data_IF_586655514941
#
_entry.id   IF_586655514941
#
_cell.length_a   1.000
_cell.length_b   1.000
_cell.length_c   1.000
_cell.angle_alpha   90.00
_cell.angle_beta   90.00
_cell.angle_gamma   90.00
#
_symmetry.space_group_name_H-M   'P 1'
#
loop_
_entity.id
_entity.type
_entity.pdbx_description
1 polymer ?
#
# COMPACT_ATOMS: atom_id res chain seq x y z
N UNK A 1 -2.50 -21.96 9.63
CA UNK A 1 -0.98 -22.04 10.28
C UNK A 1 -0.36 -20.38 10.15
N UNK A 2 0.52 -20.12 10.98
CA UNK A 2 0.96 -18.59 10.93
C UNK A 2 1.92 -18.86 10.72
N UNK A 3 2.47 -17.26 10.32
CA UNK A 3 4.15 -16.58 10.11
C UNK A 3 4.17 -15.53 10.48
N UNK A 4 5.48 -15.07 11.33
CA UNK A 4 5.84 -13.27 11.70
C UNK A 4 6.37 -12.94 10.69
N UNK A 5 6.13 -11.27 10.13
CA UNK A 5 6.48 -10.66 9.45
C UNK A 5 6.79 -9.18 10.26
N UNK A 6 7.58 -8.74 9.86
CA UNK A 6 8.15 -7.37 10.51
C UNK A 6 8.11 -5.92 9.46
N UNK A 7 6.86 -5.24 10.21
CA UNK A 7 6.42 -3.95 9.47
C UNK A 7 7.11 -3.02 9.29
N UNK A 8 6.77 -1.83 8.79
CA UNK A 8 7.62 -0.99 8.64
C UNK A 8 7.74 -0.04 9.67
N UNK A 9 7.23 0.07 10.74
CA UNK A 9 7.24 0.49 12.12
C UNK A 9 8.50 -0.03 13.12
N UNK A 10 8.57 -1.27 12.17
CA UNK A 10 9.16 -2.36 13.40
C UNK A 10 8.64 -3.62 14.29
N UNK A 11 7.19 -3.67 14.51
CA UNK A 11 6.28 -4.11 14.88
C UNK A 11 7.07 -5.77 14.34
N UNK A 12 6.73 -6.94 15.50
CA UNK A 12 6.62 -8.01 15.08
C UNK A 12 5.03 -8.54 14.91
N UNK A 13 4.77 -8.64 13.62
CA UNK A 13 3.00 -9.06 13.51
C UNK A 13 3.08 -10.78 12.73
N UNK A 14 1.98 -11.21 14.04
CA UNK A 14 1.69 -12.42 13.73
C UNK A 14 0.68 -12.73 12.76
N UNK A 15 0.73 -13.23 11.18
CA UNK A 15 -0.16 -13.62 10.08
C UNK A 15 -0.93 -14.40 10.01
N UNK A 16 -2.14 -15.16 9.59
CA UNK A 16 -2.05 -16.11 8.95
C UNK A 16 -1.69 -16.63 7.08
N UNK A 17 -0.93 -17.40 7.34
CA UNK A 17 -0.31 -17.94 5.63
C UNK A 17 -1.55 -17.64 4.39
N UNK A 18 -3.10 -18.12 4.61
CA UNK A 18 -3.93 -17.70 4.02
C UNK A 18 -4.87 -16.53 4.21
N UNK A 19 -4.27 -15.37 3.89
CA UNK A 19 -4.84 -13.86 4.05
C UNK A 19 -5.72 -14.15 2.78
N UNK A 20 -7.20 -14.02 3.17
CA UNK A 20 -8.22 -13.40 1.85
C UNK A 20 -8.65 -12.32 1.71
N UNK A 21 -8.87 -11.70 3.07
CA UNK A 21 -9.25 -10.51 3.38
C UNK A 21 -8.47 -9.24 3.82
N UNK A 22 -8.65 -8.40 3.20
CA UNK A 22 -7.88 -7.48 3.50
C UNK A 22 -8.24 -5.94 3.53
N UNK A 23 -8.16 -5.60 4.59
CA UNK A 23 -9.00 -4.15 4.95
C UNK A 23 -7.45 -2.65 5.11
N UNK A 24 -7.52 -1.60 4.12
CA UNK A 24 -6.94 -0.67 3.79
C UNK A 24 -7.30 0.82 4.76
N UNK A 25 -6.86 1.28 5.94
CA UNK A 25 -7.03 2.16 6.67
C UNK A 25 -7.02 3.68 6.40
N UNK A 26 -5.62 4.18 5.64
CA UNK A 26 -5.37 5.41 5.53
C UNK A 26 -4.49 5.68 4.80
N UNK A 27 -3.82 4.47 3.78
CA UNK A 27 -3.10 4.40 2.62
C UNK A 27 -3.57 4.51 1.68
N UNK A 28 -3.91 5.72 1.18
CA UNK A 28 -4.84 6.12 -0.27
C UNK A 28 -4.23 4.92 -1.70
N UNK A 29 -2.61 4.89 -1.82
CA UNK A 29 -2.74 4.25 -3.18
C UNK A 29 -2.08 2.87 -3.04
N UNK A 30 -2.58 2.07 -1.81
CA UNK A 30 -2.13 0.77 -1.45
C UNK A 30 -2.73 -0.22 -2.15
N UNK A 31 -4.61 0.07 -2.15
CA UNK A 31 -5.38 -0.74 -2.67
C UNK A 31 -4.98 -0.72 -4.39
N UNK A 32 -4.37 0.08 -4.90
CA UNK A 32 -3.92 -0.10 -6.11
C UNK A 32 -2.84 -1.14 -6.45
N UNK A 33 -2.10 -0.64 -5.59
CA UNK A 33 -1.02 -1.54 -5.58
C UNK A 33 -1.41 -2.69 -5.47
N UNK A 34 -1.77 -3.09 -4.26
CA UNK A 34 -2.38 -4.38 -3.93
C UNK A 34 -3.47 -5.16 -5.30
N UNK A 35 -3.91 -4.36 -5.85
CA UNK A 35 -4.83 -4.88 -7.18
C UNK A 35 -3.89 -5.31 -8.24
N UNK A 36 -3.09 -4.64 -8.30
CA UNK A 36 -2.03 -5.07 -10.06
C UNK A 36 -1.06 -5.98 -8.80
N UNK A 37 -0.65 -5.96 -7.72
CA UNK A 37 0.36 -7.47 -6.94
C UNK A 37 -0.20 -8.84 -7.15
N UNK A 38 -1.43 -8.72 -7.00
CA UNK A 38 -2.33 -9.91 -7.06
C UNK A 38 -2.99 -10.27 -8.48
N UNK A 39 -3.11 -8.96 -9.59
CA UNK A 39 -4.04 -9.28 -10.71
C UNK A 39 -5.37 -9.31 -10.34
N UNK A 40 -6.02 -9.17 -9.13
CA UNK A 40 -7.29 -8.92 -8.69
C UNK A 40 -7.73 -7.80 -7.94
N UNK A 41 -8.50 -7.59 -7.38
CA UNK A 41 -9.26 -6.90 -6.02
C UNK A 41 -9.61 -7.74 -4.96
N UNK A 42 -10.17 -8.67 -5.26
CA UNK A 42 -11.06 -9.56 -4.51
C UNK A 42 -10.73 -9.81 -3.31
N UNK A 43 -9.43 -9.43 -2.91
CA UNK A 43 -8.85 -9.82 -1.61
C UNK A 43 -9.26 -8.46 -0.89
N UNK A 44 -9.65 -7.61 -1.50
CA UNK A 44 -9.46 -6.07 -0.52
C UNK A 44 -11.36 -5.53 -0.29
N UNK A 45 -11.16 -6.14 0.79
CA UNK A 45 -12.77 -6.04 1.35
C UNK A 45 -13.07 -4.66 1.94
N UNK A 46 -11.83 -4.03 2.40
CA UNK A 46 -12.25 -2.25 2.70
C UNK A 46 -11.27 -1.32 2.37
N UNK A 47 -11.75 -0.47 1.85
CA UNK A 47 -10.16 1.00 2.13
C UNK A 47 -10.90 2.02 2.27
N UNK A 48 -10.25 3.24 2.50
CA UNK A 48 -10.96 4.28 3.19
C UNK A 48 -11.76 5.20 1.51
N UNK A 49 -12.33 5.84 2.16
CA UNK A 49 -13.58 6.75 0.80
C UNK A 49 -12.63 7.40 -0.08
N UNK A 50 -11.54 7.96 0.21
CA UNK A 50 -10.94 8.83 -1.11
C UNK A 50 -10.40 7.48 -1.52
N UNK A 51 -9.70 6.36 -1.53
CA UNK A 51 -9.23 5.62 -2.19
C UNK A 51 -10.77 4.65 -3.15
N UNK A 52 -11.59 4.59 -2.56
CA UNK A 52 -13.01 4.31 -3.41
C UNK A 52 -13.43 5.53 -4.08
N UNK A 53 -13.10 6.99 -3.95
CA UNK A 53 -13.24 7.96 -5.08
C UNK A 53 -12.21 7.78 -6.46
N UNK A 54 -10.61 7.55 -5.84
CA UNK A 54 -9.64 7.42 -6.81
C UNK A 54 -9.95 5.97 -7.95
N UNK A 55 -10.43 4.94 -7.27
CA UNK A 55 -10.67 3.75 -8.18
C UNK A 55 -11.75 4.00 -9.07
N UNK A 56 -13.34 4.44 -8.29
CA UNK A 56 -14.32 5.07 -9.19
C UNK A 56 -13.91 5.70 -10.64
N UNK A 57 -12.54 6.88 -10.44
CA UNK A 57 -12.57 7.39 -11.41
C UNK A 57 -11.24 7.06 -11.92
N UNK A 58 -10.57 6.15 -12.26
CA UNK A 58 -9.70 5.72 -13.18
C UNK A 58 -9.57 4.45 -13.75
N UNK A 59 -8.91 3.96 -14.82
CA UNK A 59 -8.49 2.72 -15.01
C UNK A 59 -8.65 1.45 -13.74
N UNK A 60 -8.76 1.64 -12.84
CA UNK A 60 -8.60 0.53 -11.53
C UNK A 60 -9.81 -0.13 -11.34
N UNK A 61 -10.93 0.57 -11.98
CA UNK A 61 -12.59 0.33 -11.63
C UNK A 61 -12.64 -0.68 -13.04
N UNK A 62 -11.87 -0.36 -14.06
CA UNK A 62 -12.05 -1.09 -15.49
C UNK A 62 -11.23 -2.41 -15.70
N UNK A 63 -10.11 -2.23 -14.68
CA UNK A 63 -9.34 -3.01 -14.92
C UNK A 63 -9.54 -4.41 -13.91
N UNK A 64 -9.80 -4.00 -12.46
CA UNK A 64 -10.58 -4.63 -11.23
C UNK A 64 -11.76 -4.29 -11.43
N UNK A 65 -13.09 -4.66 -11.33
CA UNK A 65 -14.16 -3.91 -11.40
C UNK A 65 -14.29 -4.57 -9.87
N UNK A 66 -14.07 -5.13 -9.28
CA UNK A 66 -14.63 -6.13 -8.00
C UNK A 66 -13.72 -5.14 -6.87
N UNK A 67 -12.86 -3.95 -6.97
CA UNK A 67 -12.53 -3.06 -6.14
C UNK A 67 -13.80 -2.34 -5.58
N UNK A 68 -14.86 -1.70 -6.43
CA UNK A 68 -16.06 -1.33 -6.23
C UNK A 68 -16.85 -1.94 -4.61
N UNK A 69 -16.57 -2.90 -4.69
CA UNK A 69 -17.07 -3.76 -3.55
C UNK A 69 -16.60 -3.86 -2.61
N UNK A 70 -15.06 -2.82 -1.98
CA UNK A 70 -14.66 -2.95 -1.01
C UNK A 70 -16.10 -2.06 -0.05
N UNK A 71 -15.77 -2.44 1.00
CA UNK A 71 -16.55 -1.09 1.95
C UNK A 71 -15.78 -0.22 2.09
N UNK A 72 -16.34 1.21 3.00
CA UNK A 72 -15.67 1.88 3.02
C UNK A 72 -16.34 3.18 4.65
N UNK A 73 -17.02 2.23 5.22
CA UNK A 73 -17.82 2.61 6.14
C UNK A 73 -17.25 2.34 7.55
N UNK A 74 -15.92 1.63 7.63
CA UNK A 74 -14.90 1.24 8.40
C UNK A 74 -13.78 2.38 8.92
N UNK A 75 -13.98 3.87 8.25
CA UNK A 75 -12.40 4.66 8.39
C UNK A 75 -12.83 5.94 7.81
N UNK A 76 -12.50 7.04 8.37
CA UNK A 76 -12.68 8.04 7.37
C UNK A 76 -10.84 8.56 6.53
N UNK A 77 -10.10 7.36 6.91
CA UNK A 77 -8.96 8.08 6.01
C UNK A 77 -8.12 8.48 7.34
N UNK A 78 -8.09 8.58 8.14
CA UNK A 78 -7.43 9.19 9.57
C UNK A 78 -7.92 8.42 10.73
N UNK A 79 -8.90 7.98 11.15
CA UNK A 79 -9.22 7.14 12.14
C UNK A 79 -9.90 5.78 11.61
N UNK A 80 -10.09 4.80 12.38
CA UNK A 80 -11.16 3.63 12.36
C UNK A 80 -12.00 3.24 13.68
N UNK A 81 -13.30 3.01 12.91
CA UNK A 81 -14.05 2.25 13.79
C UNK A 81 -14.20 0.75 13.81
N UNK A 82 -13.70 0.59 14.85
CA UNK A 82 -13.26 -0.80 15.20
C UNK A 82 -14.90 -1.80 14.84
N UNK A 83 -16.03 -1.59 15.39
CA UNK A 83 -17.32 -2.05 15.23
C UNK A 83 -17.13 -2.48 13.86
N UNK A 84 -17.61 -1.57 12.91
CA UNK A 84 -17.33 -1.44 11.16
C UNK A 84 -16.52 -2.74 10.74
N UNK A 85 -15.30 -2.29 11.48
CA UNK A 85 -13.83 -3.04 11.00
C UNK A 85 -14.32 -4.55 11.05
N UNK A 86 -14.57 -4.84 12.32
CA UNK A 86 -14.75 -6.60 12.83
C UNK A 86 -16.10 -7.26 11.90
N UNK A 87 -17.01 -6.34 11.16
CA UNK A 87 -18.04 -6.79 10.60
C UNK A 87 -17.21 -7.22 8.95
N UNK A 88 -16.45 -6.74 8.83
CA UNK A 88 -15.87 -6.95 7.40
C UNK A 88 -14.67 -8.52 8.06
N UNK A 89 -14.34 -8.78 8.80
CA UNK A 89 -13.79 -10.07 9.45
C UNK A 89 -12.78 -9.76 8.73
N UNK A 90 -11.86 -9.33 8.66
CA UNK A 90 -10.13 -9.15 8.03
C UNK A 90 -9.01 -9.77 8.63
N UNK A 91 -8.35 -10.49 7.81
CA UNK A 91 -6.99 -11.39 8.01
C UNK A 91 -6.47 -10.50 8.72
N UNK A 92 -5.97 -9.12 7.71
CA UNK A 92 -4.72 -8.21 7.77
C UNK A 92 -5.66 -6.84 7.52
N UNK A 93 -5.08 -5.85 8.37
CA UNK A 93 -5.53 -4.53 7.89
C UNK A 93 -4.16 -3.31 8.04
N UNK A 94 -4.20 -3.19 6.63
CA UNK A 94 -3.04 -2.35 6.26
C UNK A 94 -3.19 -0.90 6.99
N UNK A 95 -2.16 0.07 7.93
CA UNK A 95 -2.92 1.33 7.89
C UNK A 95 -0.95 1.82 7.96
N UNK A 96 -1.13 3.34 8.12
CA UNK A 96 0.34 3.92 8.14
C UNK A 96 1.20 3.51 9.36
N UNK A 97 2.66 3.77 8.99
CA UNK A 97 3.37 4.13 10.29
C UNK A 97 3.60 5.47 10.69
N UNK A 98 2.87 6.14 10.15
CA UNK A 98 2.56 7.50 11.23
C UNK A 98 1.72 7.62 11.79
N UNK A 99 0.29 6.81 11.73
CA UNK A 99 -0.57 6.86 12.62
C UNK A 99 -0.64 5.63 13.66
N UNK A 100 0.29 5.45 14.54
CA UNK A 100 0.38 4.24 15.69
C UNK A 100 -1.05 4.14 16.50
N UNK A 101 -1.88 5.06 16.79
CA UNK A 101 -3.28 5.07 17.34
C UNK A 101 -4.03 3.85 16.49
N UNK A 102 -4.04 3.64 15.33
CA UNK A 102 -4.71 2.79 14.41
C UNK A 102 -4.63 1.69 15.06
N UNK A 103 -2.86 1.24 14.71
CA UNK A 103 -2.21 0.03 15.30
C UNK A 103 -2.71 -0.27 16.91
N UNK A 104 -2.71 0.56 17.54
CA UNK A 104 -3.33 0.29 18.80
C UNK A 104 -4.55 -0.15 18.90
N UNK A 105 -5.35 0.10 18.32
CA UNK A 105 -6.87 -0.04 18.29
C UNK A 105 -7.20 -1.53 17.66
N UNK A 106 -5.83 -1.95 16.28
CA UNK A 106 -6.59 -3.35 15.59
C UNK A 106 -5.47 -4.53 16.89
N UNK A 107 -4.56 -4.20 17.57
CA UNK A 107 -4.07 -4.87 18.13
C UNK A 107 -4.69 -4.90 19.97
N UNK A 108 -5.74 -3.63 20.48
CA UNK A 108 -6.62 -4.02 21.21
C UNK A 108 -7.65 -4.99 21.11
N UNK A 109 -8.29 -5.04 19.55
CA UNK A 109 -9.17 -5.97 18.98
C UNK A 109 -9.06 -6.91 18.44
N UNK A 110 -7.81 -7.46 18.51
CA UNK A 110 -6.83 -9.20 18.21
C UNK A 110 -6.81 -8.86 16.74
N UNK A 111 -6.71 -7.82 15.92
CA UNK A 111 -7.17 -8.44 14.06
C UNK A 111 -5.26 -7.32 14.27
N UNK A 112 -4.59 -8.61 13.15
CA UNK A 112 -3.65 -8.19 12.72
C UNK A 112 -3.62 -7.05 11.64
N UNK A 113 -2.09 -6.05 12.68
CA UNK A 113 -2.33 -4.84 11.80
C UNK A 113 -0.79 -4.85 11.36
N UNK A 114 -0.89 -4.16 10.22
CA UNK A 114 0.65 -4.15 9.16
C UNK A 114 0.98 -2.98 8.77
N UNK A 115 1.49 -2.14 9.73
CA UNK A 115 2.37 -0.62 9.59
C UNK A 115 3.36 -0.63 8.18
N UNK A 116 2.57 0.31 7.56
CA UNK A 116 3.02 0.37 6.07
C UNK A 116 3.55 2.13 6.35
N UNK A 117 4.83 2.29 5.60
CA UNK A 117 5.26 3.62 5.08
C UNK A 117 5.38 4.29 4.09
N UNK A 118 4.97 5.64 4.06
CA UNK A 118 5.09 6.35 2.50
C UNK A 118 6.75 7.47 3.20
N UNK A 119 7.33 7.77 4.02
CA UNK A 119 8.47 8.98 4.45
C UNK A 119 9.45 8.05 4.54
N UNK A 120 9.81 7.09 5.42
CA UNK A 120 10.59 6.16 6.04
C UNK A 120 11.80 6.45 5.09
N UNK A 121 12.15 6.52 3.82
CA UNK A 121 13.26 6.37 2.83
C UNK A 121 12.97 8.06 1.83
N UNK A 122 12.95 8.69 2.64
CA UNK A 122 13.02 10.30 2.06
C UNK A 122 12.06 10.43 1.26
N UNK A 123 11.18 10.03 0.71
CA UNK A 123 9.93 9.96 0.08
C UNK A 123 10.74 9.53 -1.54
N UNK A 124 11.61 9.20 -1.51
CA UNK A 124 12.02 8.36 -2.80
C UNK A 124 10.97 7.34 -2.97
N UNK A 125 10.34 7.48 -4.07
CA UNK A 125 9.22 6.62 -4.56
C UNK A 125 9.68 5.67 -5.42
N UNK A 126 10.39 5.24 -6.11
CA UNK A 126 11.27 3.79 -6.30
C UNK A 126 11.64 3.04 -5.02
N UNK A 127 11.98 3.60 -3.67
CA UNK A 127 13.03 2.82 -3.00
C UNK A 127 11.85 2.54 -2.44
N UNK A 128 10.93 3.64 -1.62
CA UNK A 128 9.93 3.11 -0.72
C UNK A 128 8.39 2.32 -2.08
N UNK A 129 8.42 1.80 -3.11
CA UNK A 129 7.68 0.99 -3.75
C UNK A 129 8.27 -0.38 -3.51
N UNK A 130 9.47 -0.63 -4.11
CA UNK A 130 10.43 -1.47 -3.40
C UNK A 130 10.12 -2.44 -2.09
N UNK A 131 10.14 -1.20 -1.04
CA UNK A 131 10.11 -1.75 0.26
C UNK A 131 8.80 -2.57 0.40
N UNK A 132 7.85 -1.24 0.06
CA UNK A 132 6.02 -1.61 0.31
C UNK A 132 6.01 -3.39 -0.29
N UNK A 133 6.32 -2.99 -1.75
CA UNK A 133 6.39 -5.16 -2.55
C UNK A 133 6.88 -5.82 -1.87
N UNK A 134 8.40 -5.96 -1.10
CA UNK A 134 8.81 -6.73 -0.03
C UNK A 134 8.02 -7.37 0.86
N UNK A 135 7.70 -6.26 2.00
CA UNK A 135 6.79 -6.27 2.87
C UNK A 135 5.28 -7.00 2.68
N UNK A 136 4.85 -6.96 0.88
CA UNK A 136 3.97 -7.56 0.69
C UNK A 136 4.16 -9.17 0.49
N UNK A 137 5.14 -9.09 -0.31
CA UNK A 137 5.66 -10.39 -0.78
C UNK A 137 6.17 -11.09 1.02
N UNK A 138 6.63 -10.65 1.67
CA UNK A 138 6.41 -11.56 2.75
C UNK A 138 5.00 -11.77 3.58
N UNK A 139 4.29 -11.06 3.48
CA UNK A 139 2.75 -11.56 3.84
C UNK A 139 2.16 -12.53 2.93
N UNK A 140 2.42 -12.89 1.28
CA UNK A 140 2.35 -13.43 0.75
C UNK A 140 3.05 -14.24 0.21
N UNK A 141 4.33 -15.04 0.45
CA UNK A 141 5.30 -15.91 -0.20
C UNK A 141 4.82 -16.48 -1.57
N UNK A 142 3.39 -17.09 -1.40
CA UNK A 142 3.50 -18.11 -2.83
C UNK A 142 3.33 -16.98 -4.07
N UNK A 143 3.55 -15.98 -3.89
CA UNK A 143 3.76 -14.78 -4.66
C UNK A 143 4.51 -13.50 -4.52
N UNK A 144 5.51 -13.59 -4.12
CA UNK A 144 6.77 -13.01 -3.84
C UNK A 144 7.33 -12.11 -5.12
N UNK A 145 7.04 -10.97 -5.54
CA UNK A 145 7.40 -10.12 -6.59
C UNK A 145 8.51 -9.30 -6.26
N UNK A 146 9.36 -9.53 -5.00
CA UNK A 146 10.31 -8.30 -4.58
C UNK A 146 11.58 -8.47 -5.68
N UNK A 147 12.03 -9.67 -6.59
CA UNK A 147 12.96 -9.39 -7.15
C UNK A 147 12.78 -8.96 -9.02
N UNK A 148 11.15 -9.34 -9.03
CA UNK A 148 10.94 -9.03 -10.50
C UNK A 148 10.55 -7.22 -10.53
N UNK A 149 9.84 -6.76 -9.45
CA UNK A 149 9.70 -5.14 -9.40
C UNK A 149 10.76 -4.46 -9.21
N UNK A 150 11.94 -4.95 -8.31
CA UNK A 150 13.32 -3.86 -8.28
C UNK A 150 14.00 -4.77 -9.19
N UNK A 151 14.14 -5.50 -10.17
CA UNK A 151 14.75 -5.46 -11.44
C UNK A 151 14.04 -4.20 -12.62
N UNK A 152 13.19 -4.33 -12.52
CA UNK A 152 12.11 -3.43 -13.53
C UNK A 152 12.34 -2.41 -13.06
N UNK A 153 12.38 -1.96 -12.08
CA UNK A 153 12.72 -0.29 -11.40
C UNK A 153 13.83 -0.09 -11.60
N UNK A 154 15.03 -0.59 -10.72
CA UNK A 154 16.48 -0.57 -11.46
C UNK A 154 16.61 -0.42 -13.43
N UNK A 155 16.34 -1.07 -13.98
CA UNK A 155 16.14 -0.83 -15.30
C UNK A 155 15.88 0.60 -16.48
N UNK A 156 14.25 1.13 -15.68
CA UNK A 156 13.73 1.89 -15.67
C UNK A 156 15.12 2.76 -15.07
N UNK A 157 15.07 3.20 -14.14
CA UNK A 157 15.76 4.31 -13.77
C UNK A 157 17.45 4.28 -14.44
N UNK A 158 17.83 2.99 -14.22
CA UNK A 158 19.17 3.57 -15.58
C UNK A 158 18.93 3.86 -16.77
N UNK A 159 17.99 3.41 -17.23
CA UNK A 159 17.68 4.18 -18.78
C UNK A 159 17.45 5.20 -18.86
N UNK A 160 16.22 5.97 -17.82
CA UNK A 160 16.19 7.54 -17.60
C UNK A 160 17.53 8.14 -17.32
N UNK A 161 18.41 7.54 -16.26
CA UNK A 161 19.63 8.46 -15.99
C UNK A 161 20.57 8.10 -17.18
N UNK A 162 20.86 6.77 -18.08
CA UNK A 162 21.53 6.88 -19.37
C UNK A 162 20.73 8.26 -20.63
N UNK A 163 19.70 8.58 -20.66
CA UNK A 163 19.11 9.64 -21.29
C UNK A 163 19.32 11.08 -21.11
N UNK A 164 19.68 11.08 -20.08
CA UNK A 164 19.67 12.52 -19.15
C UNK A 164 21.16 12.87 -19.38
N UNK A 165 21.81 11.97 -19.22
CA UNK A 165 23.64 12.14 -18.76
C UNK A 165 24.13 12.97 -19.17
N UNK A 166 23.85 13.23 -20.70
CA UNK A 166 24.99 14.23 -21.69
C UNK A 166 23.93 15.43 -21.44
N UNK A 167 22.92 15.67 -20.55
CA UNK A 167 22.32 17.24 -20.90
C UNK A 167 22.84 18.10 -20.14
N UNK A 168 23.01 19.07 -20.42
CA UNK A 168 23.58 20.26 -19.49
C UNK A 168 22.47 20.87 -18.95
N UNK A 169 22.81 21.34 -17.58
CA UNK A 169 21.95 22.32 -17.05
C UNK A 169 20.87 22.65 -17.67
N UNK A 170 21.38 23.96 -18.91
CA UNK A 170 20.46 24.77 -19.38
C UNK A 170 19.46 23.85 -20.66
N UNK A 171 19.82 22.85 -20.71
CA UNK A 171 18.97 21.79 -21.41
C UNK A 171 17.90 21.01 -20.49
N UNK A 172 17.80 21.04 -19.55
CA UNK A 172 17.33 20.44 -18.53
C UNK A 172 16.10 21.54 -17.95
N UNK A 173 14.78 20.60 -17.98
CA UNK A 173 13.43 21.93 -17.89
C UNK A 173 13.42 22.35 -16.36
N UNK A 174 13.69 23.41 -16.15
CA UNK A 174 12.90 23.79 -14.45
C UNK A 174 11.27 23.43 -13.88
N UNK A 175 11.29 22.46 -13.46
CA UNK A 175 9.96 22.70 -12.88
C UNK A 175 9.84 22.89 -11.52
N UNK A 176 8.90 23.52 -11.20
CA UNK A 176 7.90 23.80 -9.96
C UNK A 176 7.26 22.81 -9.72
N UNK A 177 7.23 21.72 -8.89
CA UNK A 177 6.18 21.01 -7.91
C UNK A 177 5.60 21.48 -7.09
N UNK A 178 4.08 21.82 -6.94
CA UNK A 178 3.25 21.92 -6.42
C UNK A 178 2.52 20.59 -5.13
N UNK A 179 2.91 19.82 -4.23
CA UNK A 179 2.73 18.86 -3.80
C UNK A 179 0.96 19.43 -3.29
N UNK A 180 0.81 20.32 -1.90
CA UNK A 180 -0.40 20.43 -1.61
C UNK A 180 -0.11 22.43 -1.09
N UNK A 181 -1.31 23.08 -1.76
CA UNK A 181 -1.22 24.14 -1.49
C UNK A 181 -2.62 23.87 -0.13
N UNK A 182 -2.25 25.12 0.53
CA UNK A 182 -2.87 25.21 2.02
C UNK A 182 -3.30 26.81 2.22
#
# INVERSE_FOLDING_TARGET
EYHTVVDHAGNEVEVPYDIQRIAVADIYPLPSVLSVFFDSAEKIVGMAPASMTAAQNSLLSELYPEILNAETGFTDGTTINIEELVKLDPDVVFYGASNPEIGEQLKNAGIPGIAISVNKWDYNAIETLDNWISLISELFPDNDKTELVSNYSNQVYDEIQQRVADMSDEERARVFFLFQYS
#
